data_IF_272486319030
#
_entry.id   IF_272486319030
#
_cell.length_a   1.000
_cell.length_b   1.000
_cell.length_c   1.000
_cell.angle_alpha   90.00
_cell.angle_beta   90.00
_cell.angle_gamma   90.00
#
_symmetry.space_group_name_H-M   'P 1'
#
loop_
_entity.id
_entity.type
_entity.pdbx_description
1 polymer ?
#
# COMPACT_ATOMS: atom_id res chain seq x y z
N UNK A 1 10.21 -15.15 -5.76
CA UNK A 1 9.46 -14.72 -6.61
C UNK A 1 9.77 -13.37 -7.07
N UNK A 2 9.62 -12.45 -8.44
CA UNK A 2 9.70 -11.45 -8.93
C UNK A 2 8.21 -11.18 -8.60
N UNK A 3 8.21 -9.58 -9.02
CA UNK A 3 6.56 -8.59 -9.00
C UNK A 3 5.88 -9.73 -10.30
N UNK A 4 6.24 -10.05 -11.38
CA UNK A 4 5.66 -10.81 -12.14
C UNK A 4 4.87 -11.80 -11.54
N UNK A 5 5.88 -12.64 -11.29
CA UNK A 5 4.97 -14.15 -10.37
C UNK A 5 4.24 -13.93 -9.15
N UNK A 6 4.73 -12.82 -8.30
CA UNK A 6 3.82 -12.49 -7.44
C UNK A 6 2.15 -11.92 -7.50
N UNK A 7 2.21 -10.92 -9.30
CA UNK A 7 0.99 -11.09 -9.39
C UNK A 7 -0.05 -11.74 -10.50
N UNK A 8 0.88 -12.53 -10.74
CA UNK A 8 -0.08 -14.34 -11.10
C UNK A 8 -0.86 -15.14 -10.08
N UNK A 9 0.31 -14.99 -8.83
CA UNK A 9 -0.12 -15.43 -7.56
C UNK A 9 -1.10 -15.31 -6.50
N UNK A 10 -1.36 -13.87 -6.66
CA UNK A 10 -1.83 -13.00 -5.44
C UNK A 10 -3.21 -12.57 -6.35
N UNK A 11 -4.14 -12.68 -5.19
CA UNK A 11 -5.77 -12.12 -5.82
C UNK A 11 -5.56 -10.87 -5.95
N UNK A 12 -6.15 -10.31 -6.79
CA UNK A 12 -6.57 -9.13 -7.37
C UNK A 12 -8.15 -8.62 -6.72
N UNK A 13 -7.41 -7.62 -5.51
CA UNK A 13 -8.83 -7.35 -4.66
C UNK A 13 -9.44 -6.55 -4.91
N UNK A 14 -8.84 -5.32 -5.72
CA UNK A 14 -9.12 -4.04 -6.49
C UNK A 14 -8.24 -3.86 -7.79
N UNK A 15 -9.37 -3.47 -8.58
CA UNK A 15 -9.22 -2.39 -9.89
C UNK A 15 -10.25 -1.90 -10.62
N UNK A 16 -9.57 -0.44 -10.17
CA UNK A 16 -10.90 0.62 -9.97
C UNK A 16 -10.08 1.79 -11.11
N UNK A 17 -10.54 3.00 -11.32
CA UNK A 17 -9.36 4.08 -11.63
C UNK A 17 -8.79 4.51 -10.92
N UNK A 18 -8.83 4.39 -9.58
CA UNK A 18 -8.00 5.05 -8.55
C UNK A 18 -6.38 3.96 -8.64
N UNK A 19 -6.61 2.53 -8.43
CA UNK A 19 -5.61 1.29 -8.29
C UNK A 19 -6.05 0.15 -8.44
N UNK A 20 -4.95 -0.59 -8.63
CA UNK A 20 -4.52 -1.96 -8.47
C UNK A 20 -4.55 -2.28 -7.08
N UNK A 21 -4.87 -3.84 -6.28
CA UNK A 21 -4.39 -4.17 -5.44
C UNK A 21 -4.02 -5.30 -5.32
N UNK A 22 -3.08 -5.86 -5.22
CA UNK A 22 -2.71 -7.49 -5.48
C UNK A 22 -2.57 -8.17 -4.00
N UNK A 23 -3.22 -8.89 -2.93
CA UNK A 23 -2.80 -9.68 -2.09
C UNK A 23 -2.47 -10.86 -2.04
N UNK A 24 -1.65 -11.23 -1.00
CA UNK A 24 -0.73 -12.69 -1.24
C UNK A 24 -2.06 -13.07 0.22
N UNK A 25 -2.39 -14.02 -0.06
CA UNK A 25 -3.39 -14.84 1.88
C UNK A 25 -2.83 -15.55 2.34
N UNK A 26 -1.79 -16.20 1.75
CA UNK A 26 -1.26 -17.34 2.08
C UNK A 26 -0.74 -17.50 3.25
N UNK A 27 -0.10 -16.06 3.96
CA UNK A 27 0.65 -16.52 5.14
C UNK A 27 -0.06 -16.39 6.11
N UNK A 28 -0.35 -17.13 7.27
CA UNK A 28 -1.32 -17.04 8.55
C UNK A 28 -0.99 -15.70 9.45
N UNK A 29 -0.55 -15.19 9.93
CA UNK A 29 -0.50 -13.67 10.62
C UNK A 29 0.05 -12.38 9.97
N UNK A 30 0.97 -12.70 8.31
CA UNK A 30 1.40 -10.99 7.73
C UNK A 30 0.16 -11.44 6.18
N UNK A 31 0.04 -10.36 6.38
CA UNK A 31 -0.11 -9.75 4.85
C UNK A 31 1.32 -9.19 4.24
N UNK A 32 0.76 -9.27 2.50
CA UNK A 32 1.58 -8.42 1.99
C UNK A 32 1.16 -8.31 0.61
N UNK A 33 0.58 -6.81 0.29
CA UNK A 33 -0.34 -6.34 -0.13
C UNK A 33 0.79 -5.67 -1.29
N UNK A 34 0.38 -5.64 -2.69
CA UNK A 34 1.07 -4.87 -3.90
C UNK A 34 0.10 -3.39 -4.22
N UNK A 35 0.20 -2.58 -4.32
CA UNK A 35 -1.01 -1.46 -4.50
C UNK A 35 0.00 -0.63 -5.70
N UNK A 36 -0.83 -0.99 -6.52
CA UNK A 36 -0.27 0.13 -7.92
C UNK A 36 -1.22 1.26 -8.49
N UNK A 37 -1.07 2.18 -7.75
CA UNK A 37 -1.92 3.84 -7.76
C UNK A 37 -1.51 4.50 -8.82
N UNK A 38 -2.58 4.92 -9.54
CA UNK A 38 -2.66 5.44 -10.77
C UNK A 38 -1.88 7.18 -10.30
N UNK A 39 -1.89 7.58 -12.00
CA UNK A 39 -1.13 9.26 -11.99
C UNK A 39 -2.49 9.97 -11.20
N UNK A 40 -2.13 11.05 -10.50
CA UNK A 40 -2.93 12.27 -10.00
C UNK A 40 -4.28 11.72 -8.84
N UNK A 41 -3.74 10.48 -8.41
CA UNK A 41 -5.25 9.95 -7.80
C UNK A 41 -4.35 9.54 -6.13
N UNK A 42 -5.18 9.43 -5.45
CA UNK A 42 -4.84 8.96 -4.21
C UNK A 42 -5.96 7.74 -3.09
N UNK A 43 -5.01 7.03 -2.50
CA UNK A 43 -5.75 6.19 -1.45
C UNK A 43 -6.97 6.70 -0.78
N UNK A 44 -7.96 6.05 0.17
CA UNK A 44 -9.11 6.42 0.57
C UNK A 44 -7.82 6.47 2.34
N UNK A 45 -7.92 7.62 3.17
CA UNK A 45 -7.13 7.56 4.18
C UNK A 45 -7.74 6.13 5.14
N UNK A 46 -7.14 5.84 5.96
CA UNK A 46 -7.74 4.72 6.67
C UNK A 46 -6.70 4.80 8.17
N UNK A 47 -7.52 4.25 8.86
CA UNK A 47 -6.46 3.94 10.30
C UNK A 47 -6.98 2.47 11.06
N UNK A 48 -6.19 1.68 11.45
CA UNK A 48 -6.04 0.49 12.12
C UNK A 48 -5.17 0.16 13.34
N UNK A 49 -6.45 0.38 14.18
CA UNK A 49 -5.67 0.50 15.55
C UNK A 49 -4.92 -0.40 16.48
N UNK A 50 -5.16 -1.86 15.59
CA UNK A 50 -3.84 -3.30 16.06
C UNK A 50 -3.17 -3.38 15.06
N UNK A 51 -3.21 -3.00 14.51
CA UNK A 51 -2.27 -3.00 12.78
C UNK A 51 -1.32 -2.37 12.61
N UNK A 52 0.03 -2.54 12.84
CA UNK A 52 1.21 -2.21 12.27
C UNK A 52 1.61 -2.15 10.68
N UNK A 53 1.62 -1.69 9.83
CA UNK A 53 2.20 -1.75 8.30
C UNK A 53 3.72 -0.90 8.22
N UNK A 54 4.18 -0.74 7.13
CA UNK A 54 5.07 -1.34 6.60
C UNK A 54 5.06 -0.70 5.15
N UNK A 55 4.94 0.05 4.55
CA UNK A 55 5.33 0.35 2.85
C UNK A 55 6.66 0.48 2.82
N UNK A 56 6.95 -0.40 1.36
CA UNK A 56 8.18 -0.02 0.92
C UNK A 56 7.79 0.26 -0.66
N UNK A 57 8.03 1.64 -1.26
CA UNK A 57 7.85 1.93 -2.54
C UNK A 57 8.97 1.51 -3.27
N UNK A 58 8.57 1.35 -4.86
CA UNK A 58 8.85 0.78 -5.22
C UNK A 58 9.33 1.19 -6.66
N UNK A 59 8.42 1.84 -7.12
CA UNK A 59 8.71 2.83 -8.91
C UNK A 59 7.50 3.87 -8.46
N UNK A 60 7.69 5.19 -9.00
CA UNK A 60 7.16 6.00 -9.14
C UNK A 60 7.39 7.05 -7.99
N UNK A 61 6.49 8.38 -7.88
CA UNK A 61 7.49 9.44 -6.90
C UNK A 61 5.70 9.62 -6.55
N UNK A 62 5.48 10.27 -4.97
CA UNK A 62 4.42 11.12 -4.74
C UNK A 62 4.47 11.35 -3.26
N UNK A 63 3.13 11.37 -2.36
CA UNK A 63 3.59 11.61 -1.15
C UNK A 63 2.75 10.61 0.05
N UNK A 64 3.20 10.52 0.81
CA UNK A 64 2.15 9.87 2.29
C UNK A 64 1.98 10.81 3.20
N UNK A 65 1.07 10.71 3.54
CA UNK A 65 0.08 11.05 5.23
C UNK A 65 0.74 10.27 5.87
N UNK A 66 0.76 10.43 7.49
CA UNK A 66 1.16 9.62 8.76
C UNK A 66 0.86 9.96 9.48
N UNK A 67 -0.67 10.53 10.30
CA UNK A 67 -0.78 11.42 10.94
C UNK A 67 -0.98 12.66 10.46
N UNK A 68 -0.41 13.56 11.08
CA UNK A 68 -0.13 15.02 11.00
C UNK A 68 1.23 15.30 9.75
N UNK A 69 2.10 13.93 10.01
CA UNK A 69 3.64 14.29 8.76
C UNK A 69 3.09 13.75 7.63
N UNK A 70 3.90 14.32 6.53
CA UNK A 70 3.99 14.83 5.22
C UNK A 70 5.18 14.57 4.82
N UNK A 71 4.95 13.02 4.04
CA UNK A 71 6.37 12.52 3.53
C UNK A 71 6.36 12.59 2.38
N UNK A 72 7.56 13.21 1.52
CA UNK A 72 7.51 12.52 -0.21
C UNK A 72 8.33 11.26 0.00
N UNK A 73 7.55 10.55 -1.30
CA UNK A 73 8.19 9.42 -1.38
C UNK A 73 9.03 8.80 -2.99
N UNK A 74 9.77 8.34 -3.11
CA UNK A 74 9.95 7.50 -4.41
C UNK A 74 10.69 5.97 -3.79
N UNK A 75 11.23 5.61 -5.04
CA UNK A 75 11.61 4.55 -5.20
C UNK A 75 12.68 4.33 -4.09
N UNK A 76 12.53 2.92 -3.29
CA UNK A 76 13.50 2.55 -2.22
C UNK A 76 13.27 3.21 -0.89
N UNK A 77 12.26 4.08 -1.24
CA UNK A 77 11.64 4.46 0.96
C UNK A 77 10.61 3.56 1.48
N UNK A 78 11.18 3.33 2.96
CA UNK A 78 10.63 3.07 3.55
C UNK A 78 9.77 3.63 4.24
N UNK A 79 8.04 3.21 4.83
CA UNK A 79 7.89 4.07 5.63
C UNK A 79 7.05 3.55 6.88
N UNK A 80 7.75 3.59 7.93
CA UNK A 80 6.71 2.79 8.56
C UNK A 80 5.25 3.32 9.83
N UNK A 81 4.16 2.44 9.78
CA UNK A 81 2.87 3.05 9.82
C UNK A 81 2.42 2.48 11.08
N UNK A 82 2.47 2.95 12.49
CA UNK A 82 2.45 2.28 13.89
C UNK A 82 0.76 2.30 13.45
N UNK A 83 0.15 1.45 14.34
CA UNK A 83 -1.35 0.87 14.23
C UNK A 83 -2.13 2.13 15.29
N UNK A 84 -2.77 2.24 14.76
CA UNK A 84 -3.97 3.81 15.10
C UNK A 84 -3.48 4.80 14.11
N UNK A 85 -2.82 5.33 13.81
CA UNK A 85 -2.16 6.39 12.68
C UNK A 85 -2.85 6.32 11.76
N UNK A 86 -3.66 7.31 11.51
CA UNK A 86 -4.35 7.82 10.10
C UNK A 86 -3.07 7.53 8.84
N UNK A 87 -3.45 6.99 7.71
CA UNK A 87 -2.11 7.36 6.41
C UNK A 87 -3.04 7.34 5.14
N UNK A 88 -2.61 7.90 4.41
CA UNK A 88 -3.27 8.52 3.15
C UNK A 88 -1.61 8.20 1.48
N UNK A 89 -1.87 7.88 0.55
CA UNK A 89 -0.98 8.00 -0.15
C UNK A 89 -1.70 8.53 -1.76
N UNK A 90 -0.64 9.39 -1.61
CA UNK A 90 -1.01 10.27 -2.89
C UNK A 90 0.18 10.41 -4.05
N UNK A 91 -0.38 9.61 -5.07
CA UNK A 91 0.40 10.01 -6.34
C UNK A 91 0.50 11.28 -7.35
N UNK A 92 1.04 12.18 -6.88
CA UNK A 92 1.31 13.15 -7.83
C UNK A 92 2.35 13.33 -9.08
N UNK A 93 2.72 12.22 -9.35
CA UNK A 93 3.47 12.01 -10.46
C UNK A 93 2.77 12.40 -11.95
N UNK A 94 3.89 11.50 -12.68
CA UNK A 94 2.31 11.28 -13.95
C UNK A 94 3.00 9.83 -14.65
N UNK A 95 3.23 9.20 -13.67
CA UNK A 95 3.37 7.32 -13.60
C UNK A 95 2.71 6.87 -12.33
N UNK A 96 2.66 5.30 -12.77
CA UNK A 96 2.17 4.45 -11.75
C UNK A 96 2.67 4.85 -10.60
N UNK A 97 2.72 5.09 -9.00
CA UNK A 97 3.51 4.76 -7.91
C UNK A 97 3.07 3.02 -7.17
N UNK A 98 4.13 2.50 -7.61
CA UNK A 98 3.98 1.23 -6.98
C UNK A 98 4.59 1.22 -5.48
N UNK A 99 3.78 0.11 -4.21
CA UNK A 99 4.79 0.12 -3.65
C UNK A 99 3.75 -1.46 -2.75
N UNK A 100 4.54 -1.89 -1.80
CA UNK A 100 4.27 -3.07 -1.06
C UNK A 100 3.50 -2.44 0.06
N UNK A 101 3.03 -2.77 0.89
CA UNK A 101 2.46 -3.02 2.25
C UNK A 101 2.50 -3.97 3.05
N UNK A 102 3.13 -4.48 4.04
CA UNK A 102 3.60 -5.53 4.90
C UNK A 102 2.60 -5.36 6.54
N UNK A 103 1.92 -5.94 6.78
CA UNK A 103 0.99 -5.60 8.01
C UNK A 103 0.24 -6.96 8.22
N UNK A 104 0.33 -6.94 9.94
CA UNK A 104 -0.77 -8.20 10.39
C UNK A 104 -2.44 -8.19 10.27
N UNK A 105 -2.34 -9.48 9.61
CA UNK A 105 -3.67 -9.68 9.26
C UNK A 105 -4.90 -9.12 10.61
N UNK A 106 -5.75 -8.05 10.23
CA UNK A 106 -6.63 -8.40 10.81
C UNK A 106 -8.08 -8.15 10.62
N UNK A 107 -9.22 -8.39 11.27
CA UNK A 107 -10.38 -8.53 10.72
C UNK A 107 -11.06 -7.35 10.05
N UNK A 108 -11.45 -7.66 9.45
CA UNK A 108 -12.65 -6.78 8.44
C UNK A 108 -11.80 -5.93 7.44
N UNK A 109 -10.26 -6.58 7.27
CA UNK A 109 -9.60 -6.12 5.96
C UNK A 109 -10.22 -6.41 4.57
N UNK A 110 -10.78 -6.87 3.96
CA UNK A 110 -11.30 -7.41 3.23
C UNK A 110 -12.63 -6.61 2.62
N UNK A 111 -13.08 -6.10 3.92
CA UNK A 111 -14.87 -5.64 3.96
C UNK A 111 -15.09 -4.11 3.08
#
# INVERSE_FOLDING_TARGET
MDIKQYKEQAKLIRDNETYKVYDLLTLKDLNLSLTELNPGKETAGHSHKEADEVYVFIDGKGRIEVGEERIAVKESDVVAIPGGKFHKVFNEGESILSFWSIFEKYEGRDK
#
